data_IF_819822080403
#
_entry.id   IF_819822080403
#
_cell.length_a   1.000
_cell.length_b   1.000
_cell.length_c   1.000
_cell.angle_alpha   90.00
_cell.angle_beta   90.00
_cell.angle_gamma   90.00
#
_symmetry.space_group_name_H-M   'P 1'
#
loop_
_entity.id
_entity.type
_entity.pdbx_description
1 polymer ?
#
# COMPACT_ATOMS: atom_id res chain seq x y z
N UNK A 1 37.38 31.23 -22.49
CA UNK A 1 36.07 30.43 -22.72
C UNK A 1 35.38 31.31 -24.12
N UNK A 2 35.23 30.13 -25.40
CA UNK A 2 34.57 30.79 -26.46
C UNK A 2 33.35 31.35 -25.38
N UNK A 3 32.50 31.54 -27.17
CA UNK A 3 31.13 32.57 -26.81
C UNK A 3 30.31 30.84 -26.42
N UNK A 4 30.58 30.41 -26.96
CA UNK A 4 30.10 28.69 -27.11
C UNK A 4 29.80 28.23 -25.84
N UNK A 5 30.77 28.33 -24.72
CA UNK A 5 30.97 27.57 -23.58
C UNK A 5 30.68 28.53 -22.64
N UNK A 6 30.59 30.07 -23.01
CA UNK A 6 29.51 30.85 -21.88
C UNK A 6 27.85 30.07 -21.85
N UNK A 7 27.59 30.16 -23.45
CA UNK A 7 25.92 29.61 -23.70
C UNK A 7 25.83 28.42 -22.61
N UNK A 8 26.86 27.29 -23.52
CA UNK A 8 26.51 26.15 -22.48
C UNK A 8 26.34 26.01 -20.84
N UNK A 9 27.43 27.04 -20.41
CA UNK A 9 27.67 27.33 -18.97
C UNK A 9 26.08 27.79 -18.31
N UNK A 10 25.64 28.59 -19.22
CA UNK A 10 24.28 29.68 -18.58
C UNK A 10 22.77 28.68 -18.95
N UNK A 11 22.90 27.89 -19.89
CA UNK A 11 21.79 26.64 -20.09
C UNK A 11 22.16 25.71 -18.94
N UNK A 12 23.26 24.98 -18.53
CA UNK A 12 23.48 24.59 -17.29
C UNK A 12 23.22 25.06 -16.25
N UNK A 13 23.11 26.11 -16.24
CA UNK A 13 22.63 26.91 -14.79
C UNK A 13 21.35 26.71 -14.76
N UNK A 14 20.53 27.27 -16.04
CA UNK A 14 19.22 27.29 -16.03
C UNK A 14 18.63 26.09 -15.50
N UNK A 15 19.67 25.12 -16.04
CA UNK A 15 18.97 23.24 -16.10
C UNK A 15 18.58 23.44 -14.35
N UNK A 16 19.89 23.38 -13.95
CA UNK A 16 20.25 23.33 -12.45
C UNK A 16 19.28 24.12 -11.59
N UNK A 17 18.89 25.45 -11.80
CA UNK A 17 17.79 26.57 -11.57
C UNK A 17 16.59 25.91 -11.50
N UNK A 18 16.36 25.65 -12.53
CA UNK A 18 14.76 24.50 -12.37
C UNK A 18 14.95 23.60 -12.06
N UNK A 19 15.94 22.27 -11.62
CA UNK A 19 15.69 21.12 -10.74
C UNK A 19 15.53 21.93 -9.65
N UNK A 20 16.35 22.61 -9.21
CA UNK A 20 16.00 23.18 -7.40
C UNK A 20 14.93 24.04 -7.63
N UNK A 21 14.01 24.76 -8.54
CA UNK A 21 13.09 25.07 -7.93
C UNK A 21 11.87 23.74 -7.98
N UNK A 22 11.49 22.82 -9.09
CA UNK A 22 11.08 21.59 -8.67
C UNK A 22 10.82 20.74 -7.69
N UNK A 23 12.56 20.42 -7.01
CA UNK A 23 12.97 19.93 -5.85
C UNK A 23 11.96 20.87 -4.29
N UNK A 24 12.15 22.28 -4.47
CA UNK A 24 11.47 22.91 -3.41
C UNK A 24 9.82 23.13 -3.55
N UNK A 25 9.46 22.91 -4.62
CA UNK A 25 8.18 23.27 -4.97
C UNK A 25 7.49 21.71 -4.31
N UNK A 26 8.10 20.36 -4.77
CA UNK A 26 7.80 18.94 -4.53
C UNK A 26 7.77 18.92 -2.54
N UNK A 27 8.78 19.14 -1.96
CA UNK A 27 9.09 19.34 -1.07
C UNK A 27 7.53 20.15 0.07
N UNK A 28 7.47 21.54 -0.66
CA UNK A 28 6.20 22.38 -0.23
C UNK A 28 5.50 21.45 -0.40
N UNK A 29 4.98 20.87 -1.23
CA UNK A 29 4.00 20.42 -1.71
C UNK A 29 3.36 18.97 -0.66
N UNK A 30 4.30 18.23 -0.36
CA UNK A 30 4.09 17.27 0.27
C UNK A 30 4.21 17.63 1.73
N UNK A 31 4.53 18.47 2.54
CA UNK A 31 5.00 19.14 3.77
C UNK A 31 3.29 19.95 3.82
N UNK A 32 2.55 20.11 3.30
CA UNK A 32 1.46 20.85 3.30
C UNK A 32 0.44 19.55 3.99
N UNK A 33 0.58 18.34 3.52
CA UNK A 33 0.23 17.25 4.24
C UNK A 33 0.32 17.03 5.69
N UNK A 34 1.42 17.27 6.08
CA UNK A 34 1.43 17.35 8.06
C UNK A 34 0.32 18.03 8.48
N UNK A 35 -0.59 19.04 8.52
CA UNK A 35 -1.79 18.68 9.02
C UNK A 35 -2.63 17.98 8.88
N UNK A 36 -2.18 17.18 8.42
CA UNK A 36 -3.22 15.44 8.52
C UNK A 36 -2.58 14.83 8.95
N UNK A 37 -1.22 14.88 9.75
CA UNK A 37 -0.96 13.87 10.47
C UNK A 37 -0.78 14.64 12.06
N UNK A 38 -0.65 12.93 12.84
CA UNK A 38 -0.64 13.04 14.07
C UNK A 38 0.26 12.32 15.01
N UNK A 39 0.72 12.84 16.05
CA UNK A 39 1.73 12.36 17.14
C UNK A 39 1.06 11.61 17.98
N UNK A 40 -0.54 11.73 18.70
CA UNK A 40 -1.23 12.07 20.01
C UNK A 40 -2.43 10.94 19.29
N UNK A 41 -2.09 9.82 19.93
CA UNK A 41 -3.17 9.38 19.56
C UNK A 41 -4.63 9.25 19.98
N UNK A 42 -4.87 10.10 20.80
CA UNK A 42 -6.40 10.93 21.08
C UNK A 42 -6.98 11.57 20.53
N UNK A 43 -5.80 12.42 19.40
CA UNK A 43 -6.06 13.36 18.62
C UNK A 43 -6.28 12.74 17.26
N UNK A 44 -6.60 11.51 17.18
CA UNK A 44 -6.56 10.68 15.54
C UNK A 44 -7.81 10.69 15.74
N UNK A 45 -8.77 10.66 14.13
CA UNK A 45 -10.43 10.59 14.50
C UNK A 45 -10.42 9.26 14.08
N UNK A 46 -11.68 8.44 14.40
CA UNK A 46 -11.93 6.83 14.49
C UNK A 46 -11.95 6.67 12.64
N UNK A 47 -11.34 5.71 12.47
CA UNK A 47 -11.50 4.91 10.70
C UNK A 47 -11.49 3.84 11.37
N UNK A 48 -12.10 3.07 10.35
CA UNK A 48 -12.35 1.52 10.66
C UNK A 48 -10.99 0.54 9.86
N UNK A 49 -10.22 1.14 9.26
CA UNK A 49 -9.05 0.45 8.87
C UNK A 49 -7.59 1.33 9.07
N UNK A 50 -6.90 0.98 9.88
CA UNK A 50 -5.41 1.28 9.50
C UNK A 50 -4.29 0.57 8.20
N UNK A 51 -3.85 1.22 7.48
CA UNK A 51 -3.32 0.95 7.08
C UNK A 51 -1.39 0.96 7.19
N UNK A 52 -1.08 -0.08 7.51
CA UNK A 52 0.26 0.01 7.66
C UNK A 52 1.46 -0.02 6.65
N UNK A 53 2.25 0.86 6.37
CA UNK A 53 3.15 1.09 5.50
C UNK A 53 4.20 -0.49 5.53
N UNK A 54 4.63 -0.65 4.34
CA UNK A 54 6.18 -1.78 4.39
C UNK A 54 7.07 -1.05 4.67
N UNK A 55 7.83 -1.66 5.47
CA UNK A 55 9.14 -1.62 5.87
C UNK A 55 10.12 -3.15 6.20
N UNK A 56 10.97 -2.67 5.90
CA UNK A 56 12.18 -3.80 6.05
C UNK A 56 12.07 -4.70 7.51
N UNK A 57 12.24 -5.49 7.68
CA UNK A 57 12.47 -6.03 9.67
C UNK A 57 13.75 -5.86 9.99
N UNK A 58 14.77 -6.37 9.57
CA UNK A 58 16.24 -6.38 9.35
C UNK A 58 16.72 -5.23 8.32
N UNK A 59 17.88 -4.86 9.07
CA UNK A 59 18.80 -3.79 7.89
C UNK A 59 19.87 -4.27 7.19
N UNK A 60 20.04 -4.08 6.52
CA UNK A 60 21.18 -4.48 5.52
C UNK A 60 22.34 -5.04 6.64
N UNK A 61 23.20 -5.98 6.97
CA UNK A 61 23.97 -6.64 7.78
C UNK A 61 23.29 -6.93 8.97
N UNK A 62 21.90 -7.78 8.85
CA UNK A 62 21.29 -8.56 10.08
C UNK A 62 20.46 -7.57 11.04
N UNK A 63 21.14 -6.79 11.56
CA UNK A 63 20.29 -5.40 12.99
C UNK A 63 19.00 -5.83 12.78
N UNK A 64 18.47 -5.08 13.96
CA UNK A 64 17.07 -5.31 13.80
C UNK A 64 16.70 -3.86 13.27
N UNK A 65 15.50 -3.61 12.27
CA UNK A 65 15.04 -2.24 11.77
C UNK A 65 14.45 -1.71 13.17
N UNK A 66 14.70 -0.41 13.99
CA UNK A 66 13.56 0.12 14.82
C UNK A 66 12.93 0.78 13.87
N UNK A 67 12.89 1.45 13.07
CA UNK A 67 11.72 1.67 12.35
C UNK A 67 10.96 0.93 11.98
N UNK A 68 11.00 -0.41 11.66
CA UNK A 68 9.93 -1.39 11.87
C UNK A 68 9.05 -1.81 13.56
N UNK A 69 9.58 -1.69 14.24
CA UNK A 69 9.38 -1.76 15.84
C UNK A 69 8.09 -0.79 15.92
N UNK A 70 8.68 0.32 15.57
CA UNK A 70 8.32 1.36 16.29
C UNK A 70 6.78 1.75 15.45
N UNK A 71 6.85 1.43 14.25
CA UNK A 71 5.58 1.32 13.48
C UNK A 71 4.62 0.02 13.54
N UNK A 72 5.08 -0.99 13.74
CA UNK A 72 4.31 -1.97 14.91
C UNK A 72 3.50 -1.58 15.78
N UNK A 73 4.57 -1.50 16.96
CA UNK A 73 3.85 -0.51 18.05
C UNK A 73 3.05 0.77 18.13
N UNK A 74 3.06 1.84 17.01
CA UNK A 74 2.22 3.07 16.41
C UNK A 74 0.91 1.77 15.99
N UNK A 75 0.95 1.26 15.20
CA UNK A 75 -0.71 0.34 14.79
C UNK A 75 -1.32 -0.39 15.61
N UNK A 76 -0.09 -1.17 16.78
CA UNK A 76 -1.11 -1.56 18.25
C UNK A 76 -1.53 -0.42 18.58
N UNK A 77 -1.30 0.31 19.10
CA UNK A 77 -1.52 1.62 19.97
C UNK A 77 -2.51 2.60 19.72
N UNK A 78 -2.98 2.50 17.94
CA UNK A 78 -4.41 2.51 17.41
C UNK A 78 -5.61 1.66 17.79
N UNK A 79 -5.47 0.80 17.61
CA UNK A 79 -6.09 -0.45 17.91
C UNK A 79 -6.61 -0.74 19.30
N UNK A 80 -5.31 -0.40 20.24
CA UNK A 80 -5.76 -0.84 21.71
C UNK A 80 -6.46 0.33 22.30
N UNK A 81 -6.78 1.38 21.45
CA UNK A 81 -7.25 2.50 21.63
C UNK A 81 -8.55 2.84 21.08
N UNK A 82 -9.15 2.34 20.25
CA UNK A 82 -10.14 1.52 19.76
C UNK A 82 -10.06 2.99 18.85
N UNK A 83 -8.71 3.35 17.96
CA UNK A 83 -9.25 4.38 17.28
C UNK A 83 -9.37 4.11 15.56
N UNK A 84 -9.09 2.21 15.63
CA UNK A 84 -9.61 1.48 14.53
C UNK A 84 -9.94 -0.17 14.82
N UNK A 85 -10.81 -0.92 13.99
CA UNK A 85 -10.95 -2.13 14.36
C UNK A 85 -10.50 -3.09 13.42
N UNK A 86 -9.66 -2.64 12.26
CA UNK A 86 -8.58 -3.94 11.72
C UNK A 86 -7.50 -3.07 10.71
N UNK A 87 -6.63 -3.66 10.64
CA UNK A 87 -5.25 -3.55 9.86
C UNK A 87 -4.89 -4.20 9.22
N UNK A 88 -4.58 -3.23 7.89
CA UNK A 88 -4.20 -3.97 6.59
C UNK A 88 -2.87 -3.33 6.59
N UNK A 89 -2.12 -4.59 6.66
CA UNK A 89 -0.42 -4.78 6.21
C UNK A 89 -0.04 -4.18 5.08
N UNK A 90 0.32 -3.45 3.82
CA UNK A 90 1.04 -3.28 2.77
C UNK A 90 1.99 -3.17 2.89
N UNK A 91 3.05 -4.03 1.50
CA UNK A 91 4.23 -3.99 1.53
C UNK A 91 4.88 -4.58 0.31
N UNK A 92 5.71 -5.46 0.25
CA UNK A 92 6.85 -5.53 -1.17
C UNK A 92 6.21 -7.86 -0.32
N UNK A 93 6.61 -8.29 -1.31
CA UNK A 93 6.55 -9.96 -1.61
C UNK A 93 7.34 -10.29 -2.56
N UNK A 94 7.97 -9.71 -2.83
CA UNK A 94 9.19 -9.74 -4.42
C UNK A 94 10.05 -11.49 -4.09
N UNK A 95 10.43 -11.86 -3.26
CA UNK A 95 11.35 -12.83 -2.72
C UNK A 95 10.25 -13.54 -1.70
N UNK A 96 10.30 -14.96 -1.53
CA UNK A 96 9.78 -15.84 -0.58
C UNK A 96 10.52 -15.55 0.77
N UNK A 97 11.78 -15.50 0.61
CA UNK A 97 12.30 -14.99 2.10
C UNK A 97 12.35 -13.46 2.59
N UNK A 98 11.91 -12.42 2.09
CA UNK A 98 11.49 -11.07 2.24
C UNK A 98 10.21 -10.89 2.11
N UNK A 99 9.15 -11.62 2.90
CA UNK A 99 7.58 -11.40 2.96
C UNK A 99 7.36 -10.13 3.67
N UNK A 100 7.26 -8.34 3.56
CA UNK A 100 7.16 -7.47 4.88
C UNK A 100 6.25 -7.33 5.49
N UNK A 101 4.70 -7.99 4.92
CA UNK A 101 3.71 -8.08 4.78
C UNK A 101 3.00 -9.19 6.08
N UNK A 102 3.66 -9.90 5.79
CA UNK A 102 3.96 -11.41 6.44
C UNK A 102 4.79 -11.27 8.00
N UNK A 103 5.72 -10.42 7.77
CA UNK A 103 6.42 -10.15 9.15
C UNK A 103 5.74 -9.45 10.00
N UNK A 104 5.06 -8.24 9.31
CA UNK A 104 4.17 -6.97 10.04
C UNK A 104 3.27 -7.68 10.86
N UNK A 105 2.09 -8.71 10.34
CA UNK A 105 1.37 -9.40 10.52
C UNK A 105 2.02 -10.58 11.87
N UNK A 106 3.01 -10.71 11.56
CA UNK A 106 3.14 -11.83 12.57
C UNK A 106 3.81 -11.05 14.03
N UNK A 107 4.27 -9.74 13.79
CA UNK A 107 4.74 -8.92 14.93
C UNK A 107 3.78 -8.27 15.90
N UNK A 108 2.76 -7.87 14.65
CA UNK A 108 0.81 -7.31 15.32
C UNK A 108 0.31 -8.29 16.10
N UNK A 109 0.64 -9.86 15.87
CA UNK A 109 0.08 -11.04 16.28
C UNK A 109 0.79 -10.84 17.77
N UNK A 110 2.36 -11.12 17.60
CA UNK A 110 2.64 -11.20 19.07
C UNK A 110 2.86 -9.74 19.94
N UNK A 111 2.52 -8.83 19.42
CA UNK A 111 2.15 -7.36 19.81
C UNK A 111 0.62 -7.54 20.51
N UNK A 112 -0.09 -8.99 20.43
CA UNK A 112 -1.22 -9.05 21.09
C UNK A 112 -2.62 -8.59 20.13
N UNK A 113 -1.99 -8.31 19.13
CA UNK A 113 -3.42 -8.01 18.15
C UNK A 113 -3.95 -9.16 17.48
N UNK A 114 -5.48 -9.70 17.82
CA UNK A 114 -5.99 -11.19 16.82
C UNK A 114 -5.78 -11.10 15.18
N UNK A 115 -5.69 -12.40 15.19
CA UNK A 115 -5.23 -12.88 13.58
C UNK A 115 -6.50 -12.34 12.93
N UNK A 116 -7.48 -11.96 13.39
CA UNK A 116 -8.83 -11.90 12.37
C UNK A 116 -8.88 -10.20 12.19
N UNK A 117 -8.09 -9.60 12.98
CA UNK A 117 -8.33 -8.09 12.81
C UNK A 117 -7.09 -7.76 12.34
N UNK A 118 -6.05 -8.27 11.56
CA UNK A 118 -5.22 -8.07 10.34
C UNK A 118 -5.64 -8.40 9.01
N UNK A 119 -5.18 -8.34 8.31
CA UNK A 119 -5.48 -8.24 6.76
C UNK A 119 -3.76 -7.83 6.16
N UNK A 120 -3.67 -8.55 4.93
CA UNK A 120 -2.57 -8.52 4.54
C UNK A 120 -2.40 -8.37 2.90
N UNK A 121 -1.55 -7.50 1.74
CA UNK A 121 -1.45 -6.96 1.11
C UNK A 121 -0.12 -7.19 0.61
N UNK A 122 0.08 -7.61 -0.32
CA UNK A 122 1.48 -8.19 -1.01
C UNK A 122 1.57 -7.43 -2.09
N UNK A 123 1.08 -6.69 -2.38
CA UNK A 123 1.53 -5.72 -3.84
C UNK A 123 1.78 -4.60 -3.58
N UNK A 124 2.02 -4.21 -2.41
CA UNK A 124 2.22 -2.70 -2.16
C UNK A 124 3.50 -2.64 -2.28
N UNK A 125 4.30 -2.56 -3.61
CA UNK A 125 5.51 -2.20 -4.17
C UNK A 125 6.14 -0.83 -4.00
N UNK A 126 5.14 0.23 -3.89
CA UNK A 126 5.49 1.52 -3.85
C UNK A 126 4.43 1.90 -2.60
N UNK A 127 4.48 3.18 -2.09
CA UNK A 127 3.86 3.75 -1.03
C UNK A 127 2.47 4.27 -2.46
N UNK A 128 2.17 4.14 -3.56
CA UNK A 128 1.47 4.53 -4.82
C UNK A 128 0.37 3.19 -4.74
N UNK A 129 1.11 2.10 -5.18
CA UNK A 129 0.67 1.02 -4.92
C UNK A 129 -0.45 0.54 -3.73
N UNK A 130 0.35 0.78 -2.46
CA UNK A 130 -0.88 0.75 -1.44
C UNK A 130 -1.49 1.75 -1.20
N UNK A 131 -1.49 2.98 -1.23
CA UNK A 131 -2.40 3.53 -1.15
C UNK A 131 -3.26 3.29 -2.07
N UNK A 132 -3.16 3.37 -3.25
CA UNK A 132 -4.33 3.06 -4.26
C UNK A 132 -5.12 1.60 -4.41
N UNK A 133 -4.45 0.39 -3.61
CA UNK A 133 -4.88 -0.83 -3.61
C UNK A 133 -5.93 -0.75 -2.27
N UNK A 134 -5.14 0.29 -1.32
CA UNK A 134 -5.98 0.27 0.24
C UNK A 134 -7.75 0.39 -0.44
N UNK A 135 -7.65 1.41 -1.56
CA UNK A 135 -9.38 2.00 -1.88
C UNK A 135 -9.77 0.73 -3.06
N UNK A 136 -9.29 0.21 -3.97
CA UNK A 136 -9.78 -0.52 -5.04
C UNK A 136 -9.99 -1.84 -4.44
N UNK A 137 -9.12 -2.50 -3.67
CA UNK A 137 -8.92 -4.01 -3.58
C UNK A 137 -9.82 -4.15 -2.34
N UNK A 138 -9.19 -2.82 -1.15
CA UNK A 138 -10.12 -3.58 0.24
C UNK A 138 -11.05 -2.37 0.71
N UNK A 139 -11.50 -1.57 -0.36
CA UNK A 139 -13.06 -1.29 -0.27
C UNK A 139 -12.21 0.34 0.08
N UNK A 140 -11.38 0.49 0.42
CA UNK A 140 -11.07 1.69 2.04
C UNK A 140 -11.06 2.85 1.30
N UNK A 141 -11.94 3.66 1.27
CA UNK A 141 -12.09 4.89 0.45
C UNK A 141 -11.46 6.09 1.86
N UNK A 142 -11.84 5.79 3.16
CA UNK A 142 -11.08 6.64 4.49
C UNK A 142 -10.70 5.56 5.14
N UNK A 143 -8.78 5.98 5.65
CA UNK A 143 -7.91 5.29 6.39
C UNK A 143 -7.37 6.28 7.18
N UNK A 144 -5.96 5.49 8.65
CA UNK A 144 -5.50 6.07 8.93
C UNK A 144 -4.18 4.96 8.51
N UNK A 145 -3.27 6.25 8.32
CA UNK A 145 -2.41 5.54 7.14
C UNK A 145 -0.85 5.38 8.60
N UNK A 146 -0.23 4.25 8.66
CA UNK A 146 1.04 4.20 9.88
C UNK A 146 2.29 3.96 9.20
N UNK A 147 3.15 5.04 9.53
CA UNK A 147 4.45 5.23 8.80
C UNK A 147 5.04 5.93 9.94
N UNK A 148 6.23 6.33 9.36
CA UNK A 148 6.83 7.29 9.94
C UNK A 148 6.61 8.92 9.36
N UNK A 149 6.50 9.85 10.10
CA UNK A 149 6.27 10.97 9.68
C UNK A 149 6.42 11.84 8.18
N UNK A 150 7.93 11.61 7.75
CA UNK A 150 8.19 11.52 6.23
C UNK A 150 7.22 11.06 5.43
N UNK A 151 6.52 10.13 5.22
CA UNK A 151 6.71 9.08 4.75
C UNK A 151 4.77 8.98 4.64
N UNK A 152 4.26 9.03 5.98
CA UNK A 152 2.97 9.47 6.09
C UNK A 152 2.54 10.85 5.31
N UNK A 153 3.21 11.55 5.38
CA UNK A 153 3.16 13.17 4.62
C UNK A 153 2.84 12.83 2.87
N UNK A 154 4.22 12.16 2.77
CA UNK A 154 3.74 11.46 1.30
C UNK A 154 2.85 10.63 0.59
N UNK A 155 2.31 9.89 1.58
CA UNK A 155 0.95 8.97 1.48
C UNK A 155 -0.28 9.44 1.27
N UNK A 156 -0.22 10.73 2.66
CA UNK A 156 -1.53 11.81 2.04
C UNK A 156 -1.26 12.45 1.12
N UNK A 157 -0.30 13.02 0.43
CA UNK A 157 -0.30 13.76 -0.46
C UNK A 157 -0.82 12.46 -1.66
N UNK A 158 -0.07 11.53 -2.19
CA UNK A 158 -0.94 10.77 -2.98
C UNK A 158 -2.23 10.03 -2.53
N UNK A 159 -2.69 10.13 -1.22
CA UNK A 159 -4.10 9.59 -1.10
C UNK A 159 -4.86 10.78 -1.30
N UNK A 160 -4.79 12.40 -1.19
CA UNK A 160 -5.73 13.22 -2.23
C UNK A 160 -5.68 13.39 -3.37
N UNK A 161 -4.32 13.21 -4.25
CA UNK A 161 -4.68 13.11 -5.47
C UNK A 161 -5.52 11.85 -6.41
N UNK A 162 -6.12 10.89 -5.27
CA UNK A 162 -6.67 10.03 -5.91
C UNK A 162 -8.22 9.64 -5.16
N UNK A 163 -8.30 10.68 -4.66
CA UNK A 163 -9.81 10.96 -3.70
C UNK A 163 -9.60 10.28 -2.64
N UNK A 164 -8.68 9.95 -2.01
CA UNK A 164 -8.91 9.41 -0.83
C UNK A 164 -9.19 9.96 0.00
N UNK A 165 -9.58 9.85 1.44
CA UNK A 165 -9.75 10.73 2.95
C UNK A 165 -8.21 9.54 3.74
N UNK A 166 -7.67 9.84 3.88
CA UNK A 166 -6.34 9.31 4.35
C UNK A 166 -5.69 10.20 5.83
N UNK A 167 -5.46 9.95 7.12
CA UNK A 167 -5.11 10.43 7.74
C UNK A 167 -3.99 10.18 7.94
N UNK A 168 -2.64 10.76 8.34
CA UNK A 168 -1.85 9.74 9.30
C UNK A 168 -1.26 9.67 10.84
N UNK A 169 -1.04 8.14 11.29
CA UNK A 169 -0.29 8.09 12.53
C UNK A 169 1.16 7.86 12.88
N UNK A 170 2.05 8.83 13.30
CA UNK A 170 3.17 8.98 13.28
C UNK A 170 3.93 8.54 14.12
N UNK A 171 4.79 6.96 13.89
CA UNK A 171 5.55 6.06 14.11
C UNK A 171 6.44 6.89 14.92
N UNK A 172 7.19 6.72 16.36
CA UNK A 172 8.14 7.50 16.75
C UNK A 172 9.45 7.42 15.85
N UNK A 173 10.39 8.22 15.27
CA UNK A 173 11.35 7.79 14.83
C UNK A 173 12.41 8.02 15.46
N UNK A 174 13.13 6.52 15.55
CA UNK A 174 14.55 6.41 16.01
C UNK A 174 15.42 7.35 15.62
N UNK A 175 15.54 8.15 16.48
CA UNK A 175 16.31 9.46 16.51
C UNK A 175 17.94 9.25 16.24
N UNK A 176 17.85 8.29 16.71
CA UNK A 176 19.95 7.45 15.89
C UNK A 176 20.18 7.67 14.80
N UNK A 177 19.13 7.11 13.58
CA UNK A 177 19.30 7.00 12.38
C UNK A 177 18.94 8.06 11.47
N UNK A 178 18.69 9.30 11.94
CA UNK A 178 18.92 10.24 11.42
C UNK A 178 20.35 10.62 10.45
N UNK A 179 20.81 9.95 9.71
CA UNK A 179 22.11 10.01 8.89
C UNK A 179 21.51 10.47 7.76
N UNK A 180 22.27 11.88 6.93
CA UNK A 180 22.09 12.43 5.87
C UNK A 180 21.89 12.19 4.44
N UNK A 181 21.98 10.68 4.71
CA UNK A 181 21.89 9.38 3.47
C UNK A 181 20.15 9.27 3.66
N UNK A 182 19.77 9.30 4.20
CA UNK A 182 17.93 8.58 4.63
C UNK A 182 17.39 9.92 4.27
N UNK A 183 17.64 10.60 4.87
CA UNK A 183 17.21 12.40 4.11
C UNK A 183 17.27 12.97 2.79
N UNK A 184 18.58 12.23 2.00
CA UNK A 184 18.55 12.84 0.69
C UNK A 184 18.14 11.45 -0.42
N UNK A 185 17.61 9.90 0.20
CA UNK A 185 16.79 8.90 -0.45
C UNK A 185 15.37 9.75 -0.11
N UNK A 186 14.93 10.03 0.71
CA UNK A 186 13.02 10.53 0.89
C UNK A 186 13.66 11.74 0.09
N UNK A 187 14.16 13.43 0.28
CA UNK A 187 13.88 13.91 -1.02
C UNK A 187 14.19 13.25 -2.61
N UNK A 188 14.95 12.21 -3.02
CA UNK A 188 14.58 11.47 -4.00
C UNK A 188 13.55 10.90 -4.07
N UNK A 189 12.85 10.17 -3.06
CA UNK A 189 11.66 9.30 -2.95
C UNK A 189 10.38 10.26 -3.14
N UNK A 190 10.12 11.42 -2.53
CA UNK A 190 9.39 12.51 -2.89
C UNK A 190 9.47 13.23 -4.54
N UNK A 191 10.19 13.75 -4.72
CA UNK A 191 10.78 13.89 -6.16
C UNK A 191 10.16 12.47 -7.31
N UNK A 192 10.56 11.55 -7.18
CA UNK A 192 9.80 10.35 -7.77
C UNK A 192 8.51 9.93 -7.89
N UNK A 193 7.94 10.54 -6.29
CA UNK A 193 6.61 10.26 -6.59
C UNK A 193 6.04 11.15 -6.68
N UNK A 194 6.23 12.61 -7.28
CA UNK A 194 5.74 13.26 -8.29
C UNK A 194 5.73 13.04 -8.97
N UNK A 195 7.19 12.60 -9.61
CA UNK A 195 7.14 12.22 -11.65
C UNK A 195 6.26 11.54 -11.51
N UNK A 196 5.79 10.53 -10.42
CA UNK A 196 4.84 8.85 -10.84
C UNK A 196 3.56 9.27 -10.94
N UNK A 197 3.28 10.60 -10.43
CA UNK A 197 1.98 10.73 -10.22
C UNK A 197 1.64 11.83 -11.37
N UNK A 198 2.22 13.27 -11.70
CA UNK A 198 2.35 14.26 -12.27
C UNK A 198 2.84 13.74 -13.89
N UNK A 199 3.59 13.58 -14.24
CA UNK A 199 4.43 13.38 -15.24
C UNK A 199 4.07 11.90 -16.01
N UNK A 200 4.58 11.04 -15.24
CA UNK A 200 3.92 9.24 -15.59
C UNK A 200 2.76 8.69 -15.76
N UNK A 201 1.88 9.55 -14.67
CA UNK A 201 0.41 8.77 -14.62
C UNK A 201 0.08 7.52 -14.16
N UNK A 202 1.39 6.84 -13.26
CA UNK A 202 1.24 5.55 -12.86
C UNK A 202 0.54 5.08 -12.29
N UNK A 203 -0.78 4.24 -12.94
CA UNK A 203 -1.69 3.71 -11.94
C UNK A 203 -0.67 2.42 -10.86
N UNK A 204 -1.56 1.95 -10.09
CA UNK A 204 -0.85 0.55 -9.24
C UNK A 204 -0.61 -0.75 -10.73
N UNK A 205 0.61 -1.15 -9.84
CA UNK A 205 0.91 -2.45 -10.48
C UNK A 205 -0.12 -3.82 -10.64
N UNK A 206 -0.63 -3.84 -9.40
CA UNK A 206 -1.73 -5.24 -10.05
C UNK A 206 -2.62 -4.64 -8.72
N UNK A 207 -4.13 -4.80 -9.05
CA UNK A 207 -5.64 -4.48 -8.57
C UNK A 207 -6.17 -5.77 -8.05
N UNK A 208 -5.82 -7.20 -8.27
CA UNK A 208 -6.02 -8.19 -8.11
C UNK A 208 -7.67 -8.56 -7.90
N UNK A 209 -8.25 -9.11 -7.02
CA UNK A 209 -9.63 -9.59 -6.28
C UNK A 209 -10.52 -9.07 -4.84
N UNK A 210 -11.42 -8.10 -5.14
CA UNK A 210 -11.76 -7.23 -3.91
C UNK A 210 -11.52 -8.13 -2.92
N UNK A 211 -11.54 -7.57 -1.52
CA UNK A 211 -11.22 -7.55 -0.29
C UNK A 211 -11.72 -7.26 0.77
N UNK A 212 -13.24 -7.47 1.14
CA UNK A 212 -13.59 -7.46 2.23
C UNK A 212 -13.50 -7.75 3.48
N UNK A 213 -12.90 -6.25 4.69
CA UNK A 213 -12.54 -5.84 5.43
C UNK A 213 -13.84 -5.89 6.44
N UNK A 214 -13.92 -7.44 7.34
CA UNK A 214 -15.05 -7.23 8.50
C UNK A 214 -15.84 -8.20 8.06
N UNK A 215 -16.00 -8.91 7.21
CA UNK A 215 -16.92 -9.86 6.88
C UNK A 215 -16.40 -11.14 6.66
N UNK A 216 -16.93 -12.07 7.02
CA UNK A 216 -16.35 -13.38 6.60
C UNK A 216 -16.09 -13.86 5.55
N UNK A 217 -15.02 -14.48 4.97
CA UNK A 217 -14.06 -14.90 3.37
C UNK A 217 -14.97 -15.76 3.43
N UNK A 218 -15.83 -15.94 2.22
CA UNK A 218 -16.84 -17.43 1.76
C UNK A 218 -15.42 -18.73 1.75
N UNK A 219 -15.31 -19.59 2.47
CA UNK A 219 -14.83 -20.76 2.30
C UNK A 219 -14.02 -21.05 0.73
N UNK A 220 -13.46 -20.51 0.37
CA UNK A 220 -12.77 -21.06 -1.00
C UNK A 220 -11.18 -22.25 -0.67
N UNK A 221 -11.53 -23.17 -1.08
CA UNK A 221 -10.46 -24.24 -1.32
C UNK A 221 -9.57 -23.50 -1.58
N UNK A 222 -8.45 -23.42 -0.91
CA UNK A 222 -7.15 -22.70 -1.06
C UNK A 222 -6.42 -23.62 -1.70
N UNK A 223 -5.51 -23.41 -2.49
CA UNK A 223 -4.31 -24.25 -2.53
C UNK A 223 -3.29 -23.78 -1.16
N UNK A 224 -3.28 -24.67 -0.47
CA UNK A 224 -1.73 -24.83 0.29
C UNK A 224 -0.99 -23.59 0.86
N UNK A 225 -1.82 -22.80 1.24
CA UNK A 225 -0.46 -21.42 2.09
C UNK A 225 -2.07 -20.89 3.13
N UNK A 226 -1.71 -21.69 3.87
CA UNK A 226 -1.97 -21.00 5.92
C UNK A 226 -2.89 -20.91 6.19
N UNK A 227 -3.65 -21.73 7.58
CA UNK A 227 -4.58 -21.34 8.10
C UNK A 227 -5.11 -20.32 9.30
N UNK A 228 -5.95 -20.15 9.14
CA UNK A 228 -6.72 -19.38 10.22
C UNK A 228 -7.36 -17.94 9.59
N UNK A 229 -8.16 -17.76 9.21
CA UNK A 229 -9.11 -16.71 8.90
C UNK A 229 -10.79 -17.65 9.04
N UNK A 230 -11.21 -16.50 9.88
CA UNK A 230 -12.87 -17.29 10.19
C UNK A 230 -13.87 -17.45 9.04
N UNK A 231 -13.68 -18.52 8.24
CA UNK A 231 -14.39 -18.59 7.12
C UNK A 231 -16.17 -18.93 7.35
N UNK A 232 -16.64 -18.53 6.10
CA UNK A 232 -18.31 -18.78 5.79
C UNK A 232 -18.31 -19.65 5.13
N UNK A 233 -19.10 -20.98 5.63
CA UNK A 233 -19.35 -22.10 4.93
C UNK A 233 -20.23 -21.67 3.47
N UNK A 234 -19.93 -21.79 2.33
CA UNK A 234 -20.01 -21.55 1.01
C UNK A 234 -21.16 -21.93 1.14
N UNK A 235 -22.41 -21.42 0.54
CA UNK A 235 -24.05 -21.74 0.08
C UNK A 235 -23.87 -23.10 -0.86
N UNK A 236 -24.28 -24.07 0.03
CA UNK A 236 -24.49 -25.54 -1.10
C UNK A 236 -24.81 -24.83 -1.84
N UNK A 237 -24.51 -24.73 -3.13
CA UNK A 237 -25.50 -24.39 -4.57
C UNK A 237 -26.53 -25.49 -4.75
N UNK A 238 -27.50 -25.55 -5.02
CA UNK A 238 -28.66 -26.36 -5.20
C UNK A 238 -27.41 -27.25 -6.46
N UNK A 239 -27.75 -28.53 -6.58
CA UNK A 239 -26.97 -29.40 -7.51
C UNK A 239 -27.70 -28.84 -8.95
N UNK A 240 -27.84 -28.14 -9.41
CA UNK A 240 -28.04 -28.27 -10.93
C UNK A 240 -28.39 -29.41 -11.66
N UNK A 241 -29.60 -29.76 -11.52
CA UNK A 241 -30.38 -30.45 -12.29
C UNK A 241 -30.14 -29.87 -13.83
N UNK A 242 -29.47 -31.32 -14.24
CA UNK A 242 -29.45 -31.25 -15.54
C UNK A 242 -30.38 -30.79 -16.83
N UNK A 243 -29.89 -30.12 -17.33
CA UNK A 243 -30.52 -29.40 -18.48
C UNK A 243 -29.62 -29.95 -19.74
N UNK A 244 -29.93 -31.17 -20.29
CA UNK A 244 -28.89 -31.08 -21.67
C UNK A 244 -29.17 -30.11 -22.68
N UNK A 245 -28.46 -29.33 -23.41
CA UNK A 245 -28.61 -28.70 -24.14
C UNK A 245 -28.36 -29.10 -25.52
N UNK A 246 -29.27 -29.52 -25.80
CA UNK A 246 -29.56 -30.28 -27.03
C UNK A 246 -29.00 -29.85 -28.47
N UNK A 247 -28.02 -29.96 -28.59
CA UNK A 247 -27.18 -29.63 -30.13
C UNK A 247 -28.34 -29.97 -31.07
N UNK A 248 -28.55 -29.38 -32.15
CA UNK A 248 -29.66 -29.55 -33.17
C UNK A 248 -28.74 -30.92 -34.04
N UNK A 249 -29.30 -31.84 -34.76
CA UNK A 249 -28.64 -32.51 -35.29
C UNK A 249 -28.39 -32.40 -36.89
N UNK A 250 -27.11 -32.31 -36.73
CA UNK A 250 -26.17 -32.31 -38.36
C UNK A 250 -26.65 -33.42 -39.59
N UNK A 251 -27.24 -32.77 -40.47
CA UNK A 251 -28.01 -33.27 -41.17
C UNK A 251 -27.15 -33.53 -42.62
N UNK A 252 -26.75 -34.62 -42.96
CA UNK A 252 -26.05 -35.87 -44.19
C UNK A 252 -26.42 -37.02 -44.24
N UNK A 253 -26.98 -37.17 -45.10
CA UNK A 253 -27.26 -37.67 -46.60
C UNK A 253 -28.16 -38.35 -46.53
N UNK A 254 -29.32 -38.65 -47.88
CA UNK A 254 -29.38 -39.70 -48.76
C UNK A 254 -30.03 -38.84 -49.98
N UNK A 255 -29.45 -39.18 -51.65
CA UNK A 255 -30.13 -39.90 -52.53
C UNK A 255 -31.41 -39.94 -53.06
N UNK A 256 -31.85 -39.93 -53.73
CA UNK A 256 -32.46 -40.34 -55.14
C UNK A 256 -33.93 -39.92 -55.73
N UNK A 257 -34.38 -39.69 -56.97
CA UNK A 257 -35.52 -40.36 -57.40
C UNK A 257 -36.52 -38.62 -58.01
N UNK A 258 -36.85 -37.85 -58.53
CA UNK A 258 -36.96 -37.96 -60.05
C UNK A 258 -35.65 -37.02 -61.11
#
# INVERSE_FOLDING_TARGET
MTKFSKILLICFCLLLGSAALLLVYGEWAVSESRHYTYDDVDKVPYNKVALVLGTSKYLVGGGTNQYFQTRIKAASTLYNSGKVDYILVSGDNATLQYNEPRQMRRALIKAGIPANAIYSDYAGFRTLDSMVRAKEVFGQERFTVVSQAFHNERAIFIARHFGIEAVGFNAADPSAYQGIRTRVREVFARLMGLLDLYILDKGPKFLGQPVNIGEPIPCRPLSTLGLSQPCLPLPTEPLASGEQVLLPPSAASATLAD
#
